data_IF_917590270807
#
_entry.id   IF_917590270807
#
_cell.length_a   1.000
_cell.length_b   1.000
_cell.length_c   1.000
_cell.angle_alpha   90.00
_cell.angle_beta   90.00
_cell.angle_gamma   90.00
#
_symmetry.space_group_name_H-M   'P 1'
#
loop_
_entity.id
_entity.type
_entity.pdbx_description
1 polymer ?
#
# COMPACT_ATOMS: atom_id res chain seq x y z
N UNK A 1 -5.66 -7.82 -8.85
CA UNK A 1 -5.53 -7.59 -7.45
C UNK A 1 -3.67 -7.57 -7.24
N UNK A 2 -2.95 -6.45 -6.97
CA UNK A 2 -1.86 -6.31 -7.05
C UNK A 2 -0.96 -6.67 -5.67
N UNK A 3 -1.01 -7.85 -5.81
CA UNK A 3 0.05 -8.40 -4.86
C UNK A 3 1.60 -8.96 -5.02
N UNK A 4 2.54 -8.20 -4.37
CA UNK A 4 3.91 -8.39 -4.84
C UNK A 4 4.71 -9.92 -3.63
N UNK A 5 4.87 -10.89 -4.43
CA UNK A 5 5.61 -11.55 -3.17
C UNK A 5 7.30 -11.25 -3.13
N UNK A 6 7.64 -10.44 -1.81
CA UNK A 6 9.59 -10.62 -1.32
C UNK A 6 9.86 -11.98 -1.31
N UNK A 7 11.11 -11.72 -1.08
CA UNK A 7 12.05 -12.89 -0.78
C UNK A 7 11.75 -13.47 0.87
N UNK A 8 11.52 -12.64 1.46
CA UNK A 8 10.88 -12.68 2.92
C UNK A 8 9.73 -13.44 3.43
N UNK A 9 9.29 -14.05 2.04
CA UNK A 9 7.97 -14.74 2.37
C UNK A 9 6.76 -13.80 2.91
N UNK A 10 6.85 -12.26 2.58
CA UNK A 10 5.78 -11.40 2.70
C UNK A 10 5.41 -11.06 1.39
N UNK A 11 3.78 -11.67 0.91
CA UNK A 11 3.02 -10.81 0.04
C UNK A 11 2.66 -9.48 0.46
N UNK A 12 2.83 -8.28 -0.33
CA UNK A 12 2.31 -7.06 0.14
C UNK A 12 1.55 -6.71 -0.76
N UNK A 13 0.23 -6.28 -0.71
CA UNK A 13 -0.62 -5.57 -1.42
C UNK A 13 -0.28 -4.25 -1.39
N UNK A 14 -0.62 -3.77 -3.00
CA UNK A 14 0.06 -2.24 -3.38
C UNK A 14 -1.65 -2.20 -4.30
N UNK A 15 -1.29 -0.56 -4.46
CA UNK A 15 -2.39 -0.02 -5.80
C UNK A 15 -1.69 1.21 -6.57
N UNK A 16 -1.62 1.35 -7.88
CA UNK A 16 -0.89 2.27 -8.34
C UNK A 16 -2.36 2.94 -9.19
N UNK A 17 -2.44 4.11 -9.15
CA UNK A 17 -3.36 5.35 -9.61
C UNK A 17 -2.71 6.19 -10.42
N UNK A 18 -3.23 6.67 -11.24
CA UNK A 18 -2.83 8.19 -11.93
C UNK A 18 -1.52 7.89 -12.81
N UNK A 19 -1.33 8.80 -13.25
CA UNK A 19 0.34 9.23 -13.96
C UNK A 19 0.86 9.97 -13.76
N UNK A 20 1.91 10.17 -14.32
CA UNK A 20 3.56 11.27 -13.75
C UNK A 20 4.77 10.73 -12.77
N UNK A 21 5.08 11.93 -11.96
CA UNK A 21 6.26 11.36 -11.56
C UNK A 21 5.43 10.39 -9.77
N UNK A 22 6.40 9.22 -9.29
CA UNK A 22 5.87 8.77 -8.53
C UNK A 22 5.49 9.24 -7.10
N UNK A 23 4.53 9.15 -6.40
CA UNK A 23 4.32 9.63 -5.11
C UNK A 23 3.80 8.01 -4.19
N UNK A 24 4.91 7.47 -3.65
CA UNK A 24 4.38 6.61 -2.34
C UNK A 24 3.68 7.26 -1.00
N UNK A 25 2.48 6.47 -0.47
CA UNK A 25 2.06 7.14 0.50
C UNK A 25 2.24 6.07 1.51
N UNK A 26 2.56 6.75 2.26
CA UNK A 26 2.90 5.69 3.92
C UNK A 26 1.74 5.76 4.84
N UNK A 27 1.44 4.93 5.10
CA UNK A 27 0.24 4.84 6.25
C UNK A 27 1.48 5.03 8.11
N UNK A 28 0.35 5.80 9.01
CA UNK A 28 0.59 5.34 9.99
C UNK A 28 0.20 4.02 10.84
N UNK A 29 0.19 4.03 12.10
CA UNK A 29 -0.02 3.01 13.02
C UNK A 29 -1.27 2.43 12.49
N UNK A 30 -1.88 1.00 12.37
CA UNK A 30 -2.54 0.24 12.20
C UNK A 30 -3.37 0.38 11.29
N UNK A 31 -3.32 1.27 10.12
CA UNK A 31 -4.17 1.22 9.04
C UNK A 31 -3.49 1.30 7.56
N UNK A 32 -4.34 1.08 6.62
CA UNK A 32 -3.58 0.41 5.25
C UNK A 32 -4.31 1.06 4.45
N UNK A 33 -4.26 0.63 3.16
CA UNK A 33 -3.93 1.91 2.03
C UNK A 33 -5.22 2.49 1.74
N UNK A 34 -6.48 1.69 2.31
CA UNK A 34 -7.79 2.86 2.26
C UNK A 34 -8.16 3.48 2.80
N UNK A 35 -7.33 4.21 3.76
CA UNK A 35 -7.50 5.33 4.78
C UNK A 35 -6.90 6.65 3.40
N UNK A 36 -6.40 6.30 2.76
CA UNK A 36 -5.77 7.16 1.37
C UNK A 36 -6.50 7.22 0.16
N UNK A 37 -7.48 6.89 0.06
CA UNK A 37 -8.77 7.18 -0.75
C UNK A 37 -8.84 8.13 -0.90
N UNK A 38 -9.20 9.70 -0.28
CA UNK A 38 -9.22 10.92 -0.54
C UNK A 38 -8.10 11.76 -1.33
N UNK A 39 -7.11 10.96 -0.68
CA UNK A 39 -5.11 12.01 -1.32
C UNK A 39 -5.13 11.11 -2.97
N UNK A 40 -5.65 9.69 -2.81
CA UNK A 40 -5.22 9.17 -4.44
C UNK A 40 -6.14 9.89 -5.29
N UNK A 41 -7.15 10.04 -4.85
CA UNK A 41 -8.25 10.76 -5.78
C UNK A 41 -7.43 12.54 -5.94
N UNK A 42 -7.35 12.95 -4.60
CA UNK A 42 -6.73 14.77 -5.37
C UNK A 42 -5.46 14.49 -5.80
N UNK A 43 -4.23 13.28 -5.74
CA UNK A 43 -3.18 13.16 -6.85
C UNK A 43 -2.92 12.70 -8.15
N UNK A 44 -3.61 11.52 -8.30
CA UNK A 44 -3.75 10.95 -8.99
C UNK A 44 -3.82 11.65 -10.78
N UNK A 45 -4.30 12.68 -10.66
CA UNK A 45 -3.93 13.38 -11.71
C UNK A 45 -2.96 13.75 -12.25
N UNK A 46 -1.68 14.21 -11.06
CA UNK A 46 -0.36 14.97 -11.64
C UNK A 46 0.80 13.91 -11.17
N UNK A 47 0.28 12.76 -10.06
CA UNK A 47 1.45 11.77 -9.67
C UNK A 47 0.94 10.20 -10.13
N UNK A 48 1.51 9.63 -10.08
CA UNK A 48 1.70 8.12 -9.97
C UNK A 48 1.31 7.77 -8.61
N UNK A 49 0.56 7.80 -7.84
CA UNK A 49 -0.05 7.33 -6.67
C UNK A 49 -0.16 6.21 -6.56
N UNK A 50 0.90 6.26 -5.74
CA UNK A 50 1.61 4.29 -5.05
C UNK A 50 0.87 3.84 -3.40
N UNK A 51 -0.56 3.70 -3.45
CA UNK A 51 -0.65 2.77 -2.09
C UNK A 51 0.14 1.33 -1.27
N UNK A 52 0.02 1.24 -0.60
CA UNK A 52 0.53 -0.49 -0.03
C UNK A 52 -0.18 -0.74 1.25
N UNK A 53 -0.02 -1.85 1.71
CA UNK A 53 -0.42 -2.11 2.68
C UNK A 53 0.96 -2.65 3.56
N UNK A 54 1.16 -1.87 4.44
CA UNK A 54 2.15 -2.24 5.35
C UNK A 54 1.94 -4.00 5.84
N UNK A 55 3.23 -4.77 6.08
CA UNK A 55 2.89 -5.80 6.46
C UNK A 55 2.44 -6.04 8.25
N UNK A 56 1.39 -6.96 7.93
CA UNK A 56 0.23 -6.90 9.23
C UNK A 56 -0.66 -5.92 9.30
N UNK A 57 -0.84 -5.42 8.17
CA UNK A 57 -1.89 -4.73 7.77
C UNK A 57 -2.91 -4.71 6.71
N UNK A 58 -4.09 -4.68 6.43
CA UNK A 58 -5.38 -4.83 5.01
C UNK A 58 -4.91 -6.47 4.54
N UNK A 59 -4.25 -6.42 3.35
CA UNK A 59 -4.43 -7.33 2.60
C UNK A 59 -3.18 -8.01 2.26
N UNK A 60 -2.13 -7.17 3.18
CA UNK A 60 -0.63 -7.75 3.22
C UNK A 60 -0.27 -8.98 4.02
N UNK A 61 0.23 -9.92 3.86
CA UNK A 61 0.86 -11.02 5.05
C UNK A 61 0.71 -10.31 6.44
N UNK A 62 -0.13 -11.08 7.01
CA UNK A 62 -0.15 -10.59 8.75
C UNK A 62 0.75 -12.31 9.44
N UNK A 63 1.96 -12.00 9.53
CA UNK A 63 2.91 -13.08 10.45
C UNK A 63 1.99 -13.69 11.44
N UNK A 64 2.40 -14.77 12.40
CA UNK A 64 1.81 -14.97 13.51
C UNK A 64 2.79 -14.00 14.35
N UNK A 65 1.74 -13.93 15.75
CA UNK A 65 2.52 -13.29 16.88
C UNK A 65 3.73 -14.30 17.05
N UNK A 66 4.87 -13.74 16.88
CA UNK A 66 5.98 -15.08 17.57
C UNK A 66 6.06 -15.35 18.95
N UNK A 67 4.69 -15.40 19.77
CA UNK A 67 4.67 -15.34 21.04
C UNK A 67 3.83 -16.40 21.19
#
# INVERSE_FOLDING_TARGET
>A
MPIISLPTEIDMYYEINGQGPPLLLIMGTAADHTTWASQVEAYKSDFTVITYDARGTGQSTSPPDPR
#
